data_IF_504844181915
#
_entry.id   IF_504844181915
#
_cell.length_a   1.000
_cell.length_b   1.000
_cell.length_c   1.000
_cell.angle_alpha   90.00
_cell.angle_beta   90.00
_cell.angle_gamma   90.00
#
_symmetry.space_group_name_H-M   'P 1'
#
loop_
_entity.id
_entity.type
_entity.pdbx_description
1 polymer ?
#
# COMPACT_ATOMS: atom_id res chain seq x y z
N UNK A 1 41.33 -19.00 -11.07
CA UNK A 1 40.97 -19.74 -9.26
C UNK A 1 40.70 -18.70 -8.23
N UNK A 2 39.29 -18.94 -7.79
CA UNK A 2 39.03 -17.83 -6.60
C UNK A 2 39.30 -18.52 -5.38
N UNK A 3 40.67 -18.08 -4.41
CA UNK A 3 41.32 -18.95 -3.36
C UNK A 3 40.55 -18.47 -2.14
N UNK A 4 39.40 -17.98 -2.39
CA UNK A 4 38.63 -17.78 -0.98
C UNK A 4 37.79 -18.69 -0.57
N UNK A 5 37.69 -19.90 -1.53
CA UNK A 5 36.30 -21.11 -1.40
C UNK A 5 36.80 -22.20 -0.55
N UNK A 6 38.20 -22.81 -0.51
CA UNK A 6 39.00 -23.72 0.18
C UNK A 6 38.53 -23.22 2.10
N UNK A 7 39.23 -22.30 1.78
CA UNK A 7 39.44 -21.49 2.92
C UNK A 7 38.79 -20.99 4.54
N UNK A 8 37.11 -21.26 3.80
CA UNK A 8 36.37 -20.63 4.83
C UNK A 8 36.11 -21.88 6.19
N UNK A 9 36.34 -23.13 5.81
CA UNK A 9 36.18 -23.91 7.37
C UNK A 9 37.76 -23.79 8.09
N UNK A 10 38.47 -23.33 7.27
CA UNK A 10 40.10 -22.98 8.07
C UNK A 10 39.84 -21.99 8.91
N UNK A 11 38.87 -20.65 8.21
CA UNK A 11 39.04 -19.70 9.17
C UNK A 11 37.94 -19.32 10.07
N UNK A 12 36.77 -20.84 9.98
CA UNK A 12 35.81 -20.68 11.26
C UNK A 12 36.53 -21.57 12.46
N UNK A 13 37.36 -22.46 11.76
CA UNK A 13 38.33 -22.93 13.15
C UNK A 13 39.41 -22.25 13.74
N UNK A 14 40.10 -21.29 12.89
CA UNK A 14 41.04 -20.60 13.60
C UNK A 14 40.04 -19.43 14.10
N UNK A 15 38.90 -19.18 14.27
CA UNK A 15 38.34 -18.35 15.33
C UNK A 15 38.72 -18.86 16.95
N UNK A 16 37.88 -19.96 16.67
CA UNK A 16 37.90 -20.86 18.01
C UNK A 16 39.36 -21.78 18.58
N UNK A 17 39.89 -21.93 17.53
CA UNK A 17 41.48 -22.97 17.69
C UNK A 17 42.03 -21.88 18.83
N UNK A 18 42.23 -20.69 18.46
CA UNK A 18 42.73 -20.03 19.83
C UNK A 18 42.09 -19.87 20.92
N UNK A 19 41.25 -19.74 21.43
CA UNK A 19 39.68 -19.36 22.56
C UNK A 19 39.74 -20.67 22.92
N UNK A 20 40.55 -22.19 22.63
CA UNK A 20 40.27 -23.17 23.06
C UNK A 20 41.21 -24.09 23.53
N UNK A 21 41.64 -25.35 24.01
CA UNK A 21 42.57 -26.02 23.97
C UNK A 21 42.32 -27.18 23.42
N UNK A 22 43.74 -27.37 22.65
CA UNK A 22 43.70 -29.02 21.68
C UNK A 22 42.59 -29.76 22.22
N UNK A 23 42.85 -30.34 23.67
CA UNK A 23 41.82 -31.18 24.00
C UNK A 23 40.47 -31.06 24.11
N UNK A 24 39.99 -29.84 24.55
CA UNK A 24 38.27 -29.88 24.42
C UNK A 24 38.04 -29.57 22.77
N UNK A 25 38.65 -28.77 22.02
CA UNK A 25 38.21 -28.90 20.34
C UNK A 25 38.38 -30.04 20.15
N UNK A 26 39.74 -30.97 20.29
CA UNK A 26 39.33 -32.82 19.77
C UNK A 26 38.18 -33.28 20.25
N UNK A 27 37.68 -33.34 21.81
CA UNK A 27 36.83 -33.81 21.76
C UNK A 27 35.41 -33.38 21.30
N UNK A 28 35.20 -32.43 21.22
CA UNK A 28 33.85 -31.80 21.17
C UNK A 28 33.70 -31.86 19.29
N UNK A 29 34.64 -31.60 18.69
CA UNK A 29 34.68 -31.37 17.03
C UNK A 29 35.25 -32.93 16.38
N UNK A 30 36.23 -33.64 16.90
CA UNK A 30 36.34 -34.79 16.68
C UNK A 30 37.26 -34.99 15.31
N UNK A 31 38.15 -33.41 15.13
CA UNK A 31 39.07 -33.68 14.53
C UNK A 31 40.90 -33.64 14.83
N UNK A 32 41.44 -33.47 13.78
CA UNK A 32 42.92 -34.02 14.27
C UNK A 32 44.12 -33.05 15.22
N UNK A 33 44.73 -33.50 15.61
CA UNK A 33 45.71 -32.45 16.17
C UNK A 33 46.26 -31.34 15.44
N UNK A 34 46.53 -32.27 14.06
CA UNK A 34 47.44 -31.69 12.99
C UNK A 34 46.70 -30.28 12.31
N UNK A 35 45.11 -30.87 12.00
CA UNK A 35 44.51 -29.28 11.72
C UNK A 35 43.93 -28.55 12.56
N UNK A 36 44.28 -28.55 13.93
CA UNK A 36 44.36 -27.74 15.01
C UNK A 36 45.28 -26.92 14.95
N UNK A 37 46.34 -27.28 15.06
CA UNK A 37 47.90 -26.69 14.92
C UNK A 37 47.65 -25.87 13.44
N UNK A 38 47.36 -26.31 12.65
CA UNK A 38 47.39 -25.51 11.20
C UNK A 38 46.37 -24.52 11.14
N UNK A 39 45.13 -24.86 11.71
CA UNK A 39 44.08 -23.43 12.79
C UNK A 39 44.80 -22.40 13.35
N UNK A 40 45.90 -22.60 14.12
CA UNK A 40 46.49 -21.93 14.76
C UNK A 40 47.21 -21.04 14.32
N UNK A 41 48.46 -21.33 13.44
CA UNK A 41 49.21 -20.87 12.76
C UNK A 41 48.24 -20.06 11.60
N UNK A 42 47.03 -20.23 10.99
CA UNK A 42 46.48 -19.95 10.10
C UNK A 42 45.65 -18.52 10.66
N UNK A 43 45.37 -18.40 11.79
CA UNK A 43 44.82 -17.34 12.87
C UNK A 43 46.04 -16.30 12.96
N UNK A 44 47.43 -16.92 13.34
CA UNK A 44 48.62 -15.56 13.49
C UNK A 44 49.03 -15.32 12.36
N UNK A 45 49.04 -15.56 11.20
CA UNK A 45 48.90 -15.26 10.04
C UNK A 45 48.52 -14.51 9.16
N UNK A 46 46.84 -14.78 9.40
CA UNK A 46 45.84 -13.97 8.55
C UNK A 46 45.02 -12.98 9.66
N UNK A 47 45.33 -13.21 10.99
CA UNK A 47 44.34 -12.47 11.59
C UNK A 47 43.18 -13.50 11.79
N UNK A 48 42.50 -13.31 13.31
CA UNK A 48 41.33 -14.01 13.43
C UNK A 48 40.56 -14.13 12.82
N UNK A 49 40.48 -13.50 11.53
CA UNK A 49 39.09 -12.95 10.56
C UNK A 49 38.07 -12.26 11.02
N UNK A 50 37.13 -11.64 10.33
CA UNK A 50 36.35 -10.15 11.03
C UNK A 50 35.68 -10.11 12.33
N UNK A 51 36.72 -9.07 12.60
CA UNK A 51 36.09 -8.82 14.22
C UNK A 51 34.34 -8.79 14.10
N UNK A 52 33.64 -9.19 14.94
CA UNK A 52 32.07 -9.45 15.46
C UNK A 52 31.59 -8.29 14.68
N UNK A 53 31.00 -7.32 13.69
CA UNK A 53 30.24 -6.64 13.66
C UNK A 53 29.48 -6.04 14.68
N UNK A 54 29.82 -5.40 15.81
CA UNK A 54 28.27 -5.08 16.96
C UNK A 54 27.46 -4.07 16.12
N UNK A 55 26.43 -4.93 15.83
CA UNK A 55 25.12 -4.52 15.27
C UNK A 55 24.96 -3.15 15.65
N UNK A 56 24.65 -2.18 14.51
CA UNK A 56 24.37 -0.78 15.55
C UNK A 56 23.16 -1.13 16.38
N UNK A 57 22.87 -0.33 17.31
CA UNK A 57 21.68 -0.23 17.91
C UNK A 57 20.72 0.21 17.70
N UNK A 58 19.96 0.24 16.56
CA UNK A 58 19.08 1.23 15.90
C UNK A 58 17.98 1.51 17.11
N UNK A 59 17.96 2.57 17.27
CA UNK A 59 17.23 3.56 18.54
C UNK A 59 16.06 4.03 17.29
N UNK A 60 14.63 3.10 17.78
CA UNK A 60 13.68 3.45 17.12
C UNK A 60 12.79 4.67 17.52
N UNK A 61 12.66 6.44 16.79
CA UNK A 61 11.66 7.34 17.86
C UNK A 61 10.67 6.70 18.00
N UNK A 62 10.08 7.03 18.78
CA UNK A 62 8.27 6.81 18.80
C UNK A 62 7.95 8.18 17.74
N UNK A 63 6.41 7.95 17.69
CA UNK A 63 6.19 8.99 16.88
C UNK A 63 4.98 9.96 17.58
N UNK A 64 5.20 11.17 18.05
CA UNK A 64 4.77 12.29 18.89
C UNK A 64 3.14 11.95 18.55
N UNK A 65 2.62 12.87 19.67
CA UNK A 65 1.18 13.00 19.93
C UNK A 65 0.63 13.96 18.37
N UNK A 66 1.48 14.44 18.57
CA UNK A 66 1.25 16.06 17.82
C UNK A 66 1.84 15.33 15.98
N UNK A 67 2.63 14.64 15.88
CA UNK A 67 2.40 13.78 14.38
C UNK A 67 1.53 12.79 13.83
N UNK A 68 0.75 12.45 15.00
CA UNK A 68 -0.40 11.95 15.15
C UNK A 68 -1.49 12.28 14.65
N UNK A 69 -2.13 13.81 15.33
CA UNK A 69 -3.33 14.53 14.99
C UNK A 69 -2.97 15.06 13.62
N UNK A 70 -1.49 15.32 12.97
CA UNK A 70 -0.96 15.86 11.83
C UNK A 70 -1.90 15.13 10.96
N UNK A 71 -1.45 13.68 10.87
CA UNK A 71 -1.73 12.42 10.38
C UNK A 71 -3.25 12.08 10.46
N UNK A 72 -3.88 12.18 10.94
CA UNK A 72 -5.61 12.18 11.21
C UNK A 72 -6.42 13.88 10.63
N UNK A 73 -5.20 14.52 10.99
CA UNK A 73 -6.15 15.70 10.26
C UNK A 73 -5.91 15.61 8.75
N UNK A 74 -4.64 15.61 8.11
CA UNK A 74 -4.59 14.92 6.56
C UNK A 74 -5.73 13.98 5.82
N UNK A 75 -5.94 13.20 7.05
CA UNK A 75 -7.14 12.25 6.29
C UNK A 75 -8.45 12.58 7.09
N UNK A 76 -8.75 14.03 7.49
CA UNK A 76 -9.88 14.17 7.82
C UNK A 76 -10.58 15.18 6.50
N UNK A 77 -9.29 15.09 5.63
CA UNK A 77 -9.90 16.02 4.22
C UNK A 77 -10.14 15.49 3.22
N UNK A 78 -11.09 16.29 3.27
CA UNK A 78 -11.97 15.62 1.75
C UNK A 78 -11.05 15.63 0.49
N UNK A 79 -10.23 16.41 0.17
CA UNK A 79 -9.27 16.58 -0.99
C UNK A 79 -8.87 14.94 -0.95
N UNK A 80 -7.99 14.42 0.13
CA UNK A 80 -7.34 13.51 0.50
C UNK A 80 -7.82 12.16 0.24
N UNK A 81 -9.21 12.26 1.23
CA UNK A 81 -10.07 11.16 1.28
C UNK A 81 -11.44 11.11 1.32
N UNK A 82 -12.11 10.16 0.60
CA UNK A 82 -13.72 10.16 0.55
C UNK A 82 -14.16 9.03 1.94
N UNK A 83 -14.65 9.09 2.50
CA UNK A 83 -15.36 9.02 3.67
C UNK A 83 -16.91 7.53 3.18
N UNK A 84 -16.35 6.52 3.04
CA UNK A 84 -17.38 5.33 2.55
C UNK A 84 -18.90 6.09 3.20
N UNK A 85 -19.37 6.23 1.84
CA UNK A 85 -20.82 6.54 1.87
C UNK A 85 -21.73 4.93 2.12
N UNK A 86 -21.25 3.92 2.56
CA UNK A 86 -21.37 2.61 2.49
C UNK A 86 -21.20 2.20 3.95
N UNK A 87 -22.22 1.50 4.80
CA UNK A 87 -22.14 0.39 6.01
C UNK A 87 -20.89 -0.11 6.12
N UNK A 88 -19.85 -0.04 5.12
CA UNK A 88 -18.89 -0.62 5.51
C UNK A 88 -17.85 0.02 6.52
N UNK A 89 -17.60 -0.70 7.73
CA UNK A 89 -17.03 -0.25 8.41
C UNK A 89 -15.65 -1.50 8.92
N UNK A 90 -14.46 -0.80 9.15
CA UNK A 90 -12.98 -1.78 9.86
C UNK A 90 -13.68 -2.33 10.46
N UNK A 91 -13.33 -3.83 10.64
CA UNK A 91 -13.48 -4.79 11.34
C UNK A 91 -12.84 -5.02 12.55
N UNK A 92 -11.91 -3.96 13.00
CA UNK A 92 -10.95 -3.58 14.14
C UNK A 92 -11.30 -2.47 14.45
N UNK A 93 -11.70 -1.78 13.94
CA UNK A 93 -11.91 -0.05 14.63
C UNK A 93 -13.76 -0.14 14.49
N UNK A 94 -14.47 -0.77 14.09
CA UNK A 94 -15.90 -0.35 13.56
C UNK A 94 -15.76 1.11 13.27
N UNK A 95 -15.04 1.91 12.88
CA UNK A 95 -14.69 3.18 11.81
C UNK A 95 -15.40 2.86 10.42
N UNK A 96 -15.94 3.90 9.88
CA UNK A 96 -16.05 3.76 8.23
C UNK A 96 -14.75 3.81 7.93
N UNK A 97 -15.16 2.86 6.95
CA UNK A 97 -13.74 2.92 5.63
C UNK A 97 -13.19 4.09 4.87
N UNK A 98 -12.58 4.38 5.17
CA UNK A 98 -11.53 5.90 4.33
C UNK A 98 -11.31 5.46 2.74
N UNK A 99 -11.28 6.08 1.58
CA UNK A 99 -11.29 5.21 0.63
C UNK A 99 -9.99 6.73 0.08
N UNK A 100 -8.95 6.17 -0.68
CA UNK A 100 -7.84 6.79 -0.65
C UNK A 100 -8.29 7.64 -2.13
N UNK A 101 -8.23 8.52 -2.56
CA UNK A 101 -8.81 9.74 -3.23
C UNK A 101 -7.51 9.40 -4.45
N UNK A 102 -6.25 9.40 -4.20
CA UNK A 102 -4.91 9.48 -4.76
C UNK A 102 -3.97 7.60 -4.71
N UNK A 103 -3.13 8.13 -5.43
CA UNK A 103 -2.00 7.04 -5.01
C UNK A 103 -1.28 7.17 -4.15
N UNK A 104 -0.54 5.92 -3.52
CA UNK A 104 -0.14 6.33 -1.65
C UNK A 104 1.15 7.25 -1.76
N UNK A 105 1.66 7.34 -3.07
CA UNK A 105 3.03 8.57 -3.29
C UNK A 105 2.97 9.92 -3.35
N UNK A 106 1.45 9.63 -4.37
CA UNK A 106 0.75 11.63 -4.67
C UNK A 106 0.27 12.18 -3.28
N UNK A 107 -0.24 11.00 -2.27
CA UNK A 107 -0.73 11.44 -0.96
C UNK A 107 0.66 11.60 -0.11
N UNK A 108 1.67 10.56 -0.23
CA UNK A 108 2.73 10.77 0.65
C UNK A 108 3.21 12.39 0.61
N UNK A 109 3.65 12.68 -0.86
CA UNK A 109 4.38 13.94 -1.37
C UNK A 109 3.61 15.22 -1.01
N UNK A 110 2.13 14.65 -1.32
CA UNK A 110 1.61 16.01 -0.37
C UNK A 110 1.67 16.30 1.09
N UNK A 111 1.56 14.65 1.69
CA UNK A 111 1.66 15.03 3.37
C UNK A 111 3.05 15.51 3.97
N UNK A 112 4.09 15.11 2.95
CA UNK A 112 5.56 15.52 3.43
C UNK A 112 5.54 17.27 3.29
N UNK A 113 4.69 17.81 1.84
CA UNK A 113 5.09 19.45 1.74
C UNK A 113 4.20 19.84 3.01
N UNK A 114 2.89 19.64 3.21
CA UNK A 114 2.37 19.48 4.22
C UNK A 114 2.52 20.01 5.63
N UNK A 115 3.56 19.14 6.09
CA UNK A 115 3.94 18.59 7.32
C UNK A 115 5.46 17.95 7.01
N UNK A 116 6.42 18.74 6.61
CA UNK A 116 7.63 18.49 6.58
C UNK A 116 8.12 17.34 8.01
N UNK A 117 8.13 18.24 9.58
CA UNK A 117 8.14 17.37 10.48
C UNK A 117 7.29 16.30 11.06
N UNK A 118 6.03 15.82 10.26
CA UNK A 118 5.27 15.08 10.49
C UNK A 118 5.76 13.54 10.66
N UNK A 119 5.27 12.40 10.54
CA UNK A 119 5.82 10.96 10.45
C UNK A 119 6.37 10.90 9.39
N UNK A 120 7.42 10.01 9.37
CA UNK A 120 8.28 9.30 8.23
C UNK A 120 7.59 8.87 7.44
N UNK A 121 7.92 8.49 6.62
CA UNK A 121 7.50 7.72 5.31
C UNK A 121 7.33 5.94 5.37
N UNK A 122 7.74 5.32 5.98
CA UNK A 122 7.87 3.85 6.58
C UNK A 122 6.29 4.29 7.55
N UNK A 123 6.44 4.86 8.44
CA UNK A 123 5.30 4.84 9.41
C UNK A 123 4.12 4.94 9.07
N UNK A 124 3.95 6.24 7.82
CA UNK A 124 2.73 6.58 6.76
C UNK A 124 2.16 5.52 6.00
N UNK A 125 3.31 4.12 5.38
CA UNK A 125 2.87 3.85 4.92
C UNK A 125 2.66 2.30 5.51
N UNK A 126 2.75 1.98 6.82
CA UNK A 126 2.19 0.94 7.98
C UNK A 126 0.82 1.44 7.95
N UNK A 127 0.69 2.83 8.88
CA UNK A 127 -0.59 3.15 8.97
C UNK A 127 -1.22 3.09 7.78
N UNK A 128 -1.16 3.56 6.40
CA UNK A 128 -2.06 3.22 5.35
C UNK A 128 -3.19 1.62 4.92
N UNK A 129 -1.18 0.92 5.45
CA UNK A 129 -1.86 -0.78 5.80
C UNK A 129 -2.60 -1.26 6.83
N UNK A 130 -2.26 -1.06 7.90
CA UNK A 130 -3.20 -1.68 8.59
C UNK A 130 -4.13 -1.20 9.51
N UNK A 131 -4.20 0.23 8.56
CA UNK A 131 -5.94 1.23 9.22
C UNK A 131 -7.03 0.80 8.25
N UNK A 132 -8.11 1.55 8.80
CA UNK A 132 -9.22 1.65 7.76
C UNK A 132 -9.19 2.60 6.77
N UNK A 133 -8.13 2.60 5.80
CA UNK A 133 -7.49 2.92 4.61
C UNK A 133 -7.65 2.10 3.64
N UNK A 134 -8.47 2.03 1.84
CA UNK A 134 -8.65 1.39 1.01
C UNK A 134 -7.91 1.83 0.27
N UNK A 135 -6.98 1.69 -0.95
CA UNK A 135 -7.35 2.25 -2.14
C UNK A 135 -7.31 1.18 -2.98
N UNK A 136 -8.03 2.43 -4.19
CA UNK A 136 -9.14 2.35 -5.10
C UNK A 136 -8.70 0.88 -5.72
N UNK A 137 -7.61 0.43 -5.91
CA UNK A 137 -7.68 -0.54 -6.60
C UNK A 137 -8.34 -2.00 -6.02
N UNK A 138 -8.17 -1.51 -4.74
CA UNK A 138 -8.64 -2.87 -4.21
C UNK A 138 -10.08 -3.26 -3.95
N UNK A 139 -10.61 -2.02 -4.84
CA UNK A 139 -12.61 -1.91 -5.34
C UNK A 139 -11.83 -2.56 -6.66
N UNK A 140 -12.53 -3.93 -6.71
CA UNK A 140 -12.41 -4.92 -7.54
C UNK A 140 -13.12 -4.23 -8.87
N UNK A 141 -12.06 -3.86 -9.67
CA UNK A 141 -12.68 -3.58 -11.49
C UNK A 141 -13.44 -2.26 -11.55
N UNK A 142 -13.80 -1.24 -11.01
CA UNK A 142 -13.94 0.16 -11.98
C UNK A 142 -13.00 0.54 -12.47
N UNK A 143 -12.67 0.18 -13.93
CA UNK A 143 -11.96 0.27 -14.62
C UNK A 143 -11.62 1.93 -14.83
N UNK A 144 -10.01 2.11 -14.86
CA UNK A 144 -9.77 3.62 -15.22
C UNK A 144 -10.46 4.33 -16.29
N UNK A 145 -10.99 3.57 -17.17
CA UNK A 145 -12.06 3.63 -18.48
C UNK A 145 -13.04 4.24 -17.85
N UNK A 146 -13.40 3.72 -17.20
CA UNK A 146 -14.64 4.03 -16.06
C UNK A 146 -14.68 5.29 -15.46
N UNK A 147 -13.62 5.62 -15.37
CA UNK A 147 -13.26 6.63 -14.47
C UNK A 147 -13.29 7.97 -15.33
N UNK A 148 -12.40 8.24 -16.50
CA UNK A 148 -12.37 9.07 -17.49
C UNK A 148 -13.48 8.90 -18.25
N UNK A 149 -14.29 7.56 -19.08
CA UNK A 149 -15.44 7.99 -19.63
C UNK A 149 -16.79 8.34 -19.07
N UNK A 150 -16.35 7.75 -17.71
CA UNK A 150 -17.64 7.91 -16.94
C UNK A 150 -18.55 8.83 -16.17
N UNK A 151 -17.48 9.66 -15.16
CA UNK A 151 -17.74 10.74 -14.52
C UNK A 151 -17.35 12.05 -14.08
N UNK A 152 -16.22 12.12 -15.47
CA UNK A 152 -15.82 13.59 -15.95
C UNK A 152 -17.09 13.71 -16.81
N UNK A 153 -17.52 12.94 -17.53
CA UNK A 153 -18.37 13.05 -18.48
C UNK A 153 -19.86 14.18 -17.73
N UNK A 154 -20.35 14.00 -16.84
CA UNK A 154 -21.33 14.05 -16.08
C UNK A 154 -21.07 15.25 -15.44
N UNK A 155 -19.92 15.49 -14.81
CA UNK A 155 -19.73 16.81 -14.31
C UNK A 155 -19.17 17.74 -15.69
N UNK A 156 -19.01 17.55 -16.81
CA UNK A 156 -18.76 18.39 -17.99
C UNK A 156 -20.13 18.45 -18.46
N UNK A 157 -21.43 18.00 -18.20
CA UNK A 157 -22.48 17.66 -18.74
C UNK A 157 -23.43 19.12 -17.99
N UNK A 158 -23.10 18.68 -16.86
CA UNK A 158 -23.73 19.83 -15.60
C UNK A 158 -22.95 21.25 -15.63
N UNK A 159 -21.81 21.23 -16.28
CA UNK A 159 -21.44 22.95 -16.23
C UNK A 159 -22.37 23.18 -17.83
N UNK A 160 -22.13 22.41 -18.75
CA UNK A 160 -22.76 22.65 -19.96
C UNK A 160 -24.37 23.14 -19.77
N UNK A 161 -25.11 22.60 -19.02
CA UNK A 161 -26.64 22.56 -18.70
C UNK A 161 -26.06 23.95 -17.85
N UNK A 162 -25.47 24.12 -16.96
CA UNK A 162 -25.12 25.38 -16.58
C UNK A 162 -24.98 27.09 -17.12
N UNK A 163 -24.53 27.05 -18.37
CA UNK A 163 -23.54 27.80 -18.80
C UNK A 163 -24.93 28.02 -19.91
N UNK A 164 -25.55 27.32 -20.64
CA UNK A 164 -26.53 27.14 -21.69
C UNK A 164 -27.95 27.38 -21.09
N UNK A 165 -28.53 27.21 -20.39
CA UNK A 165 -29.56 27.22 -19.44
C UNK A 165 -29.96 28.15 -18.86
N UNK A 166 -30.21 29.54 -19.16
CA UNK A 166 -30.93 30.69 -18.44
C UNK A 166 -32.28 30.50 -16.96
N UNK A 167 -33.18 29.53 -18.00
CA UNK A 167 -34.42 29.27 -17.29
C UNK A 167 -34.16 28.62 -16.07
N UNK A 168 -34.03 28.79 -14.95
CA UNK A 168 -34.08 27.81 -13.42
C UNK A 168 -34.49 27.09 -13.48
N UNK A 169 -36.02 26.90 -13.81
CA UNK A 169 -37.15 25.57 -13.73
C UNK A 169 -36.50 24.50 -14.34
N UNK A 170 -36.01 24.51 -15.37
CA UNK A 170 -35.57 23.87 -16.89
C UNK A 170 -34.19 23.04 -16.54
N UNK A 171 -33.17 24.30 -16.08
CA UNK A 171 -31.97 24.22 -15.51
C UNK A 171 -31.83 23.11 -14.52
N UNK A 172 -32.68 23.15 -13.35
CA UNK A 172 -32.76 22.44 -12.03
C UNK A 172 -33.56 21.00 -12.22
N UNK A 173 -35.06 21.13 -13.68
CA UNK A 173 -34.84 19.48 -13.86
C UNK A 173 -33.84 18.48 -14.53
N UNK A 174 -33.10 19.41 -15.79
CA UNK A 174 -32.22 18.62 -16.27
C UNK A 174 -31.24 18.33 -15.33
N UNK A 175 -30.28 19.03 -14.68
CA UNK A 175 -29.61 18.82 -13.69
C UNK A 175 -29.89 17.61 -12.65
N UNK A 176 -31.46 17.56 -12.58
CA UNK A 176 -31.63 16.01 -11.76
C UNK A 176 -31.86 15.01 -12.09
N UNK A 177 -32.25 15.14 -13.68
CA UNK A 177 -32.06 13.94 -14.47
C UNK A 177 -30.56 13.34 -14.86
N UNK A 178 -29.91 14.37 -14.85
CA UNK A 178 -28.17 14.16 -15.16
C UNK A 178 -27.83 13.08 -13.89
N UNK A 179 -28.05 13.98 -12.21
CA UNK A 179 -27.89 13.49 -11.36
C UNK A 179 -28.32 11.86 -11.14
N UNK A 180 -29.67 11.83 -11.65
CA UNK A 180 -30.65 10.69 -11.57
C UNK A 180 -30.06 9.66 -12.60
N UNK A 181 -29.22 10.07 -13.73
CA UNK A 181 -28.96 8.62 -14.46
C UNK A 181 -27.40 8.70 -13.89
N UNK A 182 -26.30 9.15 -13.39
CA UNK A 182 -25.89 9.36 -12.22
C UNK A 182 -25.38 8.08 -11.31
N UNK A 183 -26.78 8.32 -10.47
CA UNK A 183 -27.50 7.73 -9.66
C UNK A 183 -27.85 6.14 -9.88
N UNK A 184 -28.13 6.09 -10.87
CA UNK A 184 -28.35 4.72 -11.49
C UNK A 184 -27.43 3.91 -12.11
N UNK A 185 -26.59 4.47 -12.77
CA UNK A 185 -25.40 3.93 -13.76
C UNK A 185 -24.64 3.58 -12.17
N UNK A 186 -24.23 3.96 -11.22
CA UNK A 186 -23.75 3.76 -10.08
C UNK A 186 -24.20 2.76 -9.17
N UNK A 187 -25.72 2.36 -9.18
CA UNK A 187 -26.18 1.48 -8.65
C UNK A 187 -27.16 0.08 -9.18
N UNK A 188 -27.89 0.58 -10.16
CA UNK A 188 -28.66 -0.18 -10.67
C UNK A 188 -28.47 -0.68 -12.31
N UNK A 189 -26.79 -0.25 -12.69
CA UNK A 189 -27.11 -1.09 -14.31
C UNK A 189 -26.11 -2.45 -14.21
N UNK A 190 -25.75 -2.68 -12.83
CA UNK A 190 -25.17 -4.01 -12.48
C UNK A 190 -26.32 -5.07 -12.67
N UNK A 191 -27.58 -4.44 -12.32
CA UNK A 191 -28.65 -5.10 -12.20
C UNK A 191 -29.50 -5.90 -13.11
N UNK A 192 -29.17 -4.70 -14.34
CA UNK A 192 -29.97 -4.76 -15.79
C UNK A 192 -29.29 -5.74 -16.71
N UNK A 193 -27.60 -5.76 -15.90
CA UNK A 193 -26.64 -6.81 -16.72
C UNK A 193 -27.14 -8.47 -16.88
N UNK A 194 -27.77 -9.08 -17.46
CA UNK A 194 -27.99 -10.13 -17.68
C UNK A 194 -26.64 -11.48 -18.33
N UNK A 195 -26.09 -12.22 -18.17
CA UNK A 195 -25.66 -13.44 -19.26
C UNK A 195 -26.49 -14.08 -19.51
N UNK A 196 -26.01 -14.33 -21.04
CA UNK A 196 -26.85 -15.48 -21.79
C UNK A 196 -25.76 -16.90 -21.42
N UNK A 197 -26.64 -18.20 -21.95
CA UNK A 197 -25.98 -19.44 -22.12
C UNK A 197 -24.75 -19.05 -22.64
N UNK A 198 -24.46 -18.42 -23.83
CA UNK A 198 -23.65 -18.11 -24.66
C UNK A 198 -22.33 -17.43 -24.03
N UNK A 199 -22.95 -16.86 -22.89
CA UNK A 199 -21.67 -15.80 -22.31
C UNK A 199 -21.30 -14.41 -23.00
N UNK A 200 -22.43 -14.21 -23.38
CA UNK A 200 -22.84 -12.57 -23.91
C UNK A 200 -23.89 -11.93 -22.98
N UNK A 201 -23.45 -10.84 -22.76
CA UNK A 201 -24.23 -9.84 -22.31
C UNK A 201 -25.28 -9.44 -22.56
N UNK A 202 -26.42 -9.30 -22.20
CA UNK A 202 -28.02 -8.90 -22.55
C UNK A 202 -28.25 -8.09 -21.76
N UNK A 203 -28.54 -6.47 -21.99
CA UNK A 203 -29.10 -5.79 -21.54
C UNK A 203 -30.98 -6.12 -21.00
N UNK A 204 -31.28 -6.13 -19.98
CA UNK A 204 -32.83 -6.14 -19.55
C UNK A 204 -33.22 -4.59 -19.62
N UNK A 205 -33.91 -4.33 -20.57
CA UNK A 205 -34.20 -2.74 -20.26
C UNK A 205 -35.02 -2.71 -19.77
N UNK A 206 -34.97 -1.96 -18.17
CA UNK A 206 -36.03 -1.64 -17.48
C UNK A 206 -36.62 -0.64 -17.76
N UNK A 207 -38.05 0.01 -17.48
CA UNK A 207 -38.51 0.93 -17.76
C UNK A 207 -37.68 2.49 -17.69
N UNK A 208 -36.96 2.64 -16.90
CA UNK A 208 -35.91 3.39 -17.15
C UNK A 208 -35.04 4.32 -18.23
N UNK A 209 -34.36 3.53 -19.45
CA UNK A 209 -34.12 3.85 -20.27
C UNK A 209 -35.37 4.21 -21.13
N UNK A 210 -36.48 3.15 -21.11
CA UNK A 210 -37.15 3.59 -22.20
C UNK A 210 -37.94 5.58 -21.36
N UNK A 211 -38.17 5.82 -20.58
CA UNK A 211 -38.28 7.41 -20.70
C UNK A 211 -37.15 8.27 -20.63
N UNK A 212 -35.96 7.70 -21.00
CA UNK A 212 -35.00 8.72 -21.58
C UNK A 212 -34.62 8.86 -22.81
N UNK A 213 -35.42 7.42 -23.51
CA UNK A 213 -35.17 7.53 -25.08
C UNK A 213 -36.66 7.95 -25.58
N UNK A 214 -37.46 8.16 -24.81
CA UNK A 214 -38.54 9.34 -25.97
C UNK A 214 -38.52 10.43 -25.50
#
# INVERSE_FOLDING_TARGET
>A
MNKRGFDGKMRILSVIADNFGHRKIREKLKISNDLISAAKKYAHTNGPGCVVMTKPIIIKSRVSEIQNQEFEAFFADKDNVTMSMSYKVDSKTNLPLLYLKDNKKALWDKFEATYPDGIKRASFMARLANGRYVYRKDLGGLCNICNEYGYEVFDTLINIIQLNINEKETKNRLIHDVEKLRLHLRRGFENELSVNENGHMIFLLNSFMANIIH
#
